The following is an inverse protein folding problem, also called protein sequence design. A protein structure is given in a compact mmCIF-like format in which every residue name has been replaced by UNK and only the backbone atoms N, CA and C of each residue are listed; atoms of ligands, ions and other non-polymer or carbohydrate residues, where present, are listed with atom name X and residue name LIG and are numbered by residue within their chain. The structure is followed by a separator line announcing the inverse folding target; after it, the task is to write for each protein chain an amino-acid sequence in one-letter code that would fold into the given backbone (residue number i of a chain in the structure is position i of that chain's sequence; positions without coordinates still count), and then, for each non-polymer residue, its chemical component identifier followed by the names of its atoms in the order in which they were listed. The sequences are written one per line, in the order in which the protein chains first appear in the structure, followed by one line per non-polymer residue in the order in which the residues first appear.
data_IF_932836190592
#
_entry.id   IF_932836190592
#
_cell.length_a   1.000
_cell.length_b   1.000
_cell.length_c   1.000
_cell.angle_alpha   90.00
_cell.angle_beta   90.00
_cell.angle_gamma   90.00
#
_symmetry.space_group_name_H-M   'P 1'
#
loop_
_entity.id
_entity.type
_entity.pdbx_description
1 polymer ?
#
# COMPACT_ATOMS: atom_id res chain seq x y z
N UNK A 1 0.42 13.12 3.97
CA UNK A 1 -0.76 13.27 3.02
C UNK A 1 -0.69 12.48 1.60
N UNK A 2 -1.52 11.94 0.86
CA UNK A 2 -1.50 11.93 -0.43
C UNK A 2 -1.08 12.68 -1.45
N UNK A 3 0.16 12.32 -2.04
CA UNK A 3 0.60 13.40 -3.56
C UNK A 3 -0.27 12.76 -4.73
N UNK A 4 -0.53 13.70 -5.65
CA UNK A 4 -1.29 12.99 -7.03
C UNK A 4 -0.74 14.06 -7.87
N UNK A 5 -0.61 13.66 -8.88
CA UNK A 5 -0.25 14.60 -10.04
C UNK A 5 -1.15 14.29 -11.28
N UNK A 6 -2.04 14.92 -12.28
CA UNK A 6 -2.45 14.75 -13.51
C UNK A 6 -1.82 14.86 -14.71
N UNK A 7 -2.23 13.50 -15.08
CA UNK A 7 -1.44 13.03 -16.26
C UNK A 7 -2.21 14.04 -17.30
N UNK A 8 -1.06 14.81 -17.94
CA UNK A 8 -1.13 15.59 -19.12
C UNK A 8 -2.86 14.54 -20.65
N UNK A 9 -3.53 15.18 -20.42
CA UNK A 9 -4.14 15.06 -21.55
C UNK A 9 -3.67 14.29 -22.74
N UNK A 10 -3.03 14.78 -23.46
CA UNK A 10 -2.52 14.06 -24.90
C UNK A 10 -2.36 12.64 -24.57
N UNK A 11 -1.61 12.14 -23.15
CA UNK A 11 -1.15 10.78 -23.35
C UNK A 11 -2.90 9.71 -22.44
N UNK A 12 -3.74 10.45 -22.33
CA UNK A 12 -4.99 9.43 -21.99
C UNK A 12 -6.11 9.47 -22.55
N UNK A 13 -6.73 8.57 -22.62
CA UNK A 13 -7.95 8.49 -23.13
C UNK A 13 -9.13 8.90 -22.31
N UNK A 14 -8.87 9.27 -20.82
CA UNK A 14 -9.79 9.47 -20.04
C UNK A 14 -10.00 10.85 -19.67
N UNK A 15 -11.25 11.38 -19.64
CA UNK A 15 -11.27 12.88 -19.10
C UNK A 15 -10.67 13.02 -17.86
N UNK A 16 -10.85 12.43 -16.64
CA UNK A 16 -10.06 12.36 -15.63
C UNK A 16 -8.69 11.62 -15.32
N UNK A 17 -7.56 11.69 -15.34
CA UNK A 17 -6.19 10.67 -14.62
C UNK A 17 -5.56 11.51 -14.21
N UNK A 18 -5.46 10.74 -12.63
CA UNK A 18 -4.57 11.29 -12.04
C UNK A 18 -3.47 10.07 -11.52
N UNK A 19 -2.65 10.29 -11.26
CA UNK A 19 -1.78 9.06 -10.72
C UNK A 19 -1.24 9.94 -9.22
N UNK A 20 -1.22 9.32 -7.82
CA UNK A 20 -1.60 9.10 -6.93
C UNK A 20 0.37 8.13 -6.05
N UNK A 21 0.27 8.61 -5.45
CA UNK A 21 1.71 8.00 -4.18
C UNK A 21 0.97 6.72 -3.06
N UNK A 22 -0.43 7.19 -3.27
CA UNK A 22 -1.63 6.10 -2.21
C UNK A 22 -1.48 4.87 -2.95
N UNK A 23 -1.13 3.75 -1.91
CA UNK A 23 -1.27 2.26 -2.55
C UNK A 23 -2.47 1.52 -3.33
N UNK A 24 -2.20 1.23 -3.97
CA UNK A 24 -3.13 0.59 -5.43
C UNK A 24 -4.34 0.17 -4.51
N UNK A 25 -4.48 -0.53 -3.71
CA UNK A 25 -6.04 -1.04 -2.97
C UNK A 25 -6.21 -0.02 -1.93
N UNK A 26 -5.40 0.97 -1.14
CA UNK A 26 -5.49 1.95 -0.48
C UNK A 26 -6.66 3.11 -1.10
N UNK A 27 -6.25 2.94 -2.46
CA UNK A 27 -6.89 4.05 -3.30
C UNK A 27 -8.44 3.53 -3.94
N UNK A 28 -8.11 2.18 -4.05
CA UNK A 28 -9.39 1.03 -4.55
C UNK A 28 -10.70 1.01 -3.64
N UNK A 29 -9.69 1.44 -2.31
CA UNK A 29 -11.36 1.17 -1.25
C UNK A 29 -12.02 2.87 -0.98
N UNK A 30 -10.41 4.14 -1.03
CA UNK A 30 -10.66 4.82 -0.79
C UNK A 30 -11.98 5.43 -1.71
N UNK A 31 -11.74 5.17 -3.32
CA UNK A 31 -12.55 5.91 -4.24
C UNK A 31 -13.36 4.76 -4.85
N UNK A 32 -13.83 3.97 -4.04
CA UNK A 32 -14.79 3.11 -4.35
C UNK A 32 -16.09 3.65 -4.69
N UNK A 33 -16.93 3.49 -6.48
CA UNK A 33 -18.13 4.12 -6.42
C UNK A 33 -18.23 5.46 -7.04
N UNK A 34 -16.70 5.66 -7.10
CA UNK A 34 -16.60 7.53 -7.66
C UNK A 34 -15.48 7.56 -8.68
N UNK A 35 -14.43 6.30 -8.91
CA UNK A 35 -13.49 6.13 -10.25
C UNK A 35 -13.37 4.79 -10.48
N UNK A 36 -12.63 4.31 -11.45
CA UNK A 36 -11.91 3.14 -11.43
C UNK A 36 -10.36 3.60 -11.41
N UNK A 37 -9.99 2.72 -10.32
CA UNK A 37 -8.37 2.72 -9.82
C UNK A 37 -7.86 1.31 -10.98
N UNK A 38 -6.40 1.98 -11.04
CA UNK A 38 -5.61 0.82 -11.54
C UNK A 38 -4.24 0.89 -11.11
N UNK A 39 -4.04 0.25 -11.42
CA UNK A 39 -2.27 -0.32 -10.53
C UNK A 39 -1.20 0.77 -12.06
N UNK A 40 -0.21 1.52 -11.78
CA UNK A 40 0.84 2.08 -12.24
C UNK A 40 1.86 1.00 -12.66
N UNK A 41 2.16 0.74 -13.62
CA UNK A 41 3.41 -0.08 -13.98
C UNK A 41 3.96 0.69 -14.73
N UNK A 42 4.42 1.89 -15.16
CA UNK A 42 4.75 2.69 -15.71
C UNK A 42 6.01 3.71 -15.05
N UNK A 43 7.17 4.41 -15.98
CA UNK A 43 8.13 4.61 -15.53
C UNK A 43 8.06 6.27 -14.93
N UNK A 44 7.12 6.67 -16.13
CA UNK A 44 7.07 8.56 -16.11
C UNK A 44 5.33 8.84 -15.63
N UNK A 45 4.55 8.69 -14.65
CA UNK A 45 5.48 8.69 -13.63
C UNK A 45 5.59 6.97 -13.01
N UNK A 46 7.12 7.01 -12.18
CA UNK A 46 7.14 5.63 -11.74
C UNK A 46 6.31 5.06 -10.77
N UNK A 47 5.86 4.07 -11.23
CA UNK A 47 5.18 2.98 -10.27
C UNK A 47 5.22 2.84 -8.85
N UNK A 48 6.66 2.95 -9.08
CA UNK A 48 7.50 2.98 -7.35
C UNK A 48 7.10 4.11 -6.79
N UNK A 49 6.56 4.81 -7.19
CA UNK A 49 6.39 6.64 -5.97
C UNK A 49 5.22 7.09 -6.47
N UNK A 50 4.26 6.60 -7.77
CA UNK A 50 2.92 6.52 -7.80
C UNK A 50 2.54 5.70 -7.93
N UNK A 51 2.03 4.61 -7.60
CA UNK A 51 1.42 3.03 -7.25
C UNK A 51 0.24 2.99 -7.71
N UNK A 52 -0.72 4.03 -7.80
CA UNK A 52 -2.50 4.09 -8.31
C UNK A 52 -2.63 5.14 -9.21
N UNK A 53 -2.91 4.86 -10.42
CA UNK A 53 -3.94 5.42 -11.57
C UNK A 53 -5.42 5.99 -11.21
N UNK A 54 -6.05 6.85 -10.75
CA UNK A 54 -6.95 7.04 -11.09
C UNK A 54 -7.34 7.39 -12.07
N UNK A 55 -8.89 7.02 -12.57
CA UNK A 55 -9.35 7.23 -14.09
C UNK A 55 -10.78 7.36 -14.10
N UNK A 56 -11.70 8.24 -15.07
CA UNK A 56 -12.27 8.39 -15.21
C UNK A 56 -12.99 9.06 -16.55
N UNK A 57 -14.25 8.21 -17.41
CA UNK A 57 -14.42 8.99 -18.35
C UNK A 57 -15.91 9.96 -18.28
N UNK A 58 -16.59 10.47 -18.81
CA UNK A 58 -17.39 12.00 -18.30
C UNK A 58 -17.91 11.97 -16.59
N UNK A 59 -16.66 12.27 -16.09
CA UNK A 59 -17.02 12.68 -14.38
C UNK A 59 -17.29 13.91 -14.48
N UNK A 60 -18.27 14.10 -13.46
CA UNK A 60 -19.10 15.30 -13.33
C UNK A 60 -18.05 15.95 -12.33
N UNK A 61 -17.89 17.48 -12.59
CA UNK A 61 -16.95 18.26 -11.83
C UNK A 61 -17.06 18.39 -10.59
N UNK A 62 -18.16 17.98 -9.77
CA UNK A 62 -18.34 17.83 -8.18
C UNK A 62 -17.50 16.70 -7.84
N UNK A 63 -17.66 15.51 -8.86
CA UNK A 63 -17.07 14.05 -8.68
C UNK A 63 -15.85 14.21 -8.42
N UNK A 64 -15.08 15.05 -9.80
CA UNK A 64 -13.70 15.12 -9.90
C UNK A 64 -12.94 15.83 -8.46
N UNK A 65 -13.37 17.31 -7.99
CA UNK A 65 -13.13 17.74 -7.18
C UNK A 65 -13.77 16.47 -5.43
N UNK A 66 -14.07 15.43 -5.30
CA UNK A 66 -14.55 14.73 -4.16
C UNK A 66 -13.49 13.68 -4.37
N UNK A 67 -13.11 13.26 -5.94
CA UNK A 67 -11.86 12.65 -6.05
C UNK A 67 -10.45 13.10 -4.87
N UNK A 68 -10.23 14.65 -5.75
CA UNK A 68 -9.16 15.18 -5.00
C UNK A 68 -8.96 15.42 -3.96
N UNK A 69 -10.08 15.66 -2.88
CA UNK A 69 -10.37 15.76 -1.59
C UNK A 69 -10.23 14.32 -0.69
N UNK A 70 -10.81 13.36 -1.31
CA UNK A 70 -10.20 12.31 -0.46
C UNK A 70 -9.00 11.78 -0.79
N UNK A 71 -7.84 11.84 -2.01
CA UNK A 71 -6.76 11.64 -2.08
C UNK A 71 -6.36 12.77 -1.11
N UNK A 72 -6.39 13.73 -1.20
CA UNK A 72 -5.33 14.95 -0.21
C UNK A 72 -5.59 14.68 1.07
N UNK A 73 -6.75 14.11 1.64
CA UNK A 73 -7.06 13.50 3.06
C UNK A 73 -6.35 11.87 3.43
N UNK A 74 -6.15 11.25 2.80
CA UNK A 74 -5.24 9.94 2.36
C UNK A 74 -4.20 10.07 3.19
N UNK A 75 -4.04 8.92 4.11
CA UNK A 75 -2.78 8.95 4.78
C UNK A 75 -2.38 7.40 3.61
N UNK A 76 -0.25 8.06 3.65
CA UNK A 76 -0.22 6.93 2.78
C UNK A 76 0.67 6.02 3.45
N UNK A 77 0.81 5.07 2.99
CA UNK A 77 2.04 4.10 2.87
C UNK A 77 3.14 3.69 2.07
N UNK A 78 4.35 2.82 2.38
CA UNK A 78 5.05 2.46 1.11
C UNK A 78 4.00 1.40 0.32
N UNK A 79 4.64 1.73 -0.59
CA UNK A 79 3.39 0.78 -1.90
C UNK A 79 3.59 -0.39 -1.88
N UNK A 80 3.14 -1.42 -1.39
CA UNK A 80 3.10 -2.89 -1.22
C UNK A 80 3.58 -3.09 -2.39
N UNK A 81 3.90 -3.30 -3.57
CA UNK A 81 4.67 -4.38 -4.14
C UNK A 81 6.05 -3.76 -4.29
N UNK A 82 6.53 -2.14 -4.18
CA UNK A 82 8.16 -2.13 -3.51
C UNK A 82 8.28 -3.09 -2.91
N UNK A 83 7.59 -3.02 -1.28
CA UNK A 83 7.82 -3.85 -0.16
C UNK A 83 8.69 -5.39 -0.68
N UNK A 84 7.60 -5.67 -1.15
CA UNK A 84 7.38 -7.15 -1.66
C UNK A 84 8.80 -7.22 -2.82
N UNK A 85 8.72 -6.30 -3.21
CA UNK A 85 9.90 -6.72 -3.99
C UNK A 85 11.47 -6.53 -3.42
N UNK A 86 11.48 -5.51 -2.32
CA UNK A 86 12.89 -5.69 -1.48
C UNK A 86 12.82 -6.53 -0.61
N UNK A 87 12.05 -7.00 -0.04
CA UNK A 87 12.14 -8.19 0.50
C UNK A 87 12.18 -9.70 -0.02
N UNK A 88 12.05 -9.97 -1.30
CA UNK A 88 12.27 -11.12 -2.54
C UNK A 88 13.89 -10.56 -3.02
N UNK A 89 14.49 -9.38 -3.41
CA UNK A 89 15.66 -9.47 -3.73
C UNK A 89 16.34 -8.77 -2.50
N UNK A 90 16.57 -8.27 -1.42
CA UNK A 90 17.29 -7.82 -0.92
C UNK A 90 17.36 -8.31 0.78
N UNK A 91 16.28 -9.17 1.05
CA UNK A 91 15.64 -9.74 2.33
C UNK A 91 15.31 -8.63 3.49
N UNK A 92 15.22 -7.71 3.01
CA UNK A 92 14.53 -6.63 3.71
C UNK A 92 14.45 -4.86 3.03
N UNK A 93 13.48 -4.16 3.89
CA UNK A 93 13.58 -2.69 3.41
C UNK A 93 13.34 -1.86 4.61
N UNK A 94 14.16 -0.95 4.38
CA UNK A 94 14.12 0.10 5.53
C UNK A 94 13.16 1.43 5.08
N UNK A 95 12.77 2.12 5.66
CA UNK A 95 11.92 3.70 5.15
C UNK A 95 11.79 4.68 6.13
N UNK A 96 12.06 5.45 6.00
CA UNK A 96 12.07 6.76 7.16
C UNK A 96 10.05 7.12 7.55
N UNK A 97 9.70 6.47 8.45
CA UNK A 97 8.22 6.48 8.60
C UNK A 97 7.85 8.37 8.34
N UNK A 98 8.28 9.42 8.43
CA UNK A 98 8.24 10.60 8.29
C UNK A 98 8.16 10.80 6.93
N UNK A 99 8.60 9.92 6.07
CA UNK A 99 8.06 10.50 4.90
C UNK A 99 6.66 9.98 4.75
N UNK A 100 5.77 9.07 5.58
CA UNK A 100 4.68 8.36 4.91
C UNK A 100 3.57 9.01 6.43
N UNK A 101 4.06 8.94 7.42
CA UNK A 101 2.74 9.19 8.24
C UNK A 101 3.65 10.59 8.79
N UNK A 102 2.19 11.52 9.24
CA UNK A 102 2.22 12.84 10.62
C UNK A 102 2.89 12.54 11.31
N UNK A 103 4.05 14.07 11.32
CA UNK A 103 5.15 13.71 12.72
C UNK A 103 4.66 13.43 13.97
N UNK A 104 3.24 14.04 14.07
CA UNK A 104 2.27 14.25 15.52
C UNK A 104 2.13 12.96 15.60
N UNK A 105 2.12 11.63 15.10
CA UNK A 105 1.87 10.56 15.33
C UNK A 105 3.47 10.05 16.20
N UNK A 106 2.92 9.08 17.46
CA UNK A 106 3.66 8.34 18.07
C UNK A 106 4.39 6.92 17.31
N UNK A 107 5.29 6.55 17.93
CA UNK A 107 5.69 5.42 17.10
C UNK A 107 5.13 4.46 16.65
N UNK A 108 4.29 4.22 17.94
CA UNK A 108 3.53 2.69 18.09
C UNK A 108 2.55 2.85 17.64
N UNK A 109 1.92 4.09 16.75
CA UNK A 109 0.67 3.97 16.01
C UNK A 109 1.10 3.86 14.51
N UNK A 110 2.49 4.66 14.09
CA UNK A 110 3.00 4.58 13.05
C UNK A 110 3.46 2.66 13.03
N UNK A 111 3.93 2.34 13.60
CA UNK A 111 4.34 0.67 13.47
C UNK A 111 3.02 -0.52 13.36
N UNK A 112 1.66 0.28 14.21
CA UNK A 112 0.58 -0.16 13.87
C UNK A 112 -0.32 -0.51 12.57
N UNK A 113 0.00 0.99 12.09
CA UNK A 113 -0.39 1.05 10.74
C UNK A 113 0.30 0.53 9.66
N UNK A 114 1.68 0.46 9.77
CA UNK A 114 2.67 -0.55 9.20
C UNK A 114 2.02 -1.78 8.81
N UNK A 115 2.38 -2.56 9.99
CA UNK A 115 1.56 -4.00 10.05
C UNK A 115 0.38 -4.45 9.82
N UNK A 116 -0.46 -3.43 9.16
CA UNK A 116 -2.21 -3.64 8.93
C UNK A 116 -1.94 -3.20 7.36
N UNK A 117 -1.10 -2.63 6.87
CA UNK A 117 -1.08 -2.28 5.43
C UNK A 117 -0.32 -3.22 5.05
N UNK A 118 0.78 -3.45 5.36
CA UNK A 118 1.70 -4.63 4.41
C UNK A 118 1.21 -5.70 3.95
N UNK A 119 1.73 -6.51 3.43
CA UNK A 119 0.96 -7.74 2.39
C UNK A 119 1.63 -8.89 3.45
N UNK A 120 1.76 -8.58 4.48
CA UNK A 120 2.72 -9.80 5.88
C UNK A 120 2.38 -10.97 5.54
N UNK A 121 0.59 -11.30 5.26
CA UNK A 121 0.31 -12.38 4.94
C UNK A 121 0.64 -13.21 3.52
N UNK A 122 1.16 -12.49 2.18
CA UNK A 122 1.64 -12.83 1.14
C UNK A 122 2.12 -14.34 1.47
N UNK A 123 2.20 -15.10 0.62
CA UNK A 123 2.47 -16.48 0.38
C UNK A 123 4.04 -16.19 -0.04
N UNK A 124 4.52 -15.30 -1.03
CA UNK A 124 5.90 -15.35 -1.19
C UNK A 124 6.88 -14.85 -0.23
N UNK A 125 6.06 -14.19 1.33
CA UNK A 125 6.18 -13.11 1.98
C UNK A 125 6.12 -14.27 3.30
N UNK A 126 5.62 -15.16 3.76
CA UNK A 126 4.88 -15.68 4.48
C UNK A 126 4.64 -17.13 4.31
N UNK A 127 5.38 -18.80 4.89
CA UNK A 127 5.67 -19.40 4.53
C UNK A 127 5.42 -20.14 5.93
N UNK A 128 5.52 -21.66 6.22
CA UNK A 128 5.73 -22.35 6.94
C UNK A 128 6.94 -22.55 7.90
N UNK A 129 8.04 -21.99 7.40
CA UNK A 129 9.27 -21.79 7.83
C UNK A 129 9.66 -20.26 7.63
N UNK A 130 9.32 -19.62 7.14
CA UNK A 130 9.00 -18.37 6.94
C UNK A 130 8.53 -17.21 7.36
N UNK A 131 8.63 -16.03 7.49
CA UNK A 131 7.63 -15.33 8.19
C UNK A 131 8.37 -13.61 8.14
N UNK A 132 7.42 -12.25 8.18
CA UNK A 132 7.97 -10.94 7.83
C UNK A 132 8.11 -10.43 9.18
N UNK A 133 9.24 -10.11 9.90
CA UNK A 133 9.34 -8.87 11.06
C UNK A 133 9.44 -7.39 10.66
N UNK A 134 8.75 -6.91 11.34
CA UNK A 134 8.82 -5.14 11.36
C UNK A 134 9.17 -4.87 12.98
N UNK A 135 10.08 -4.31 12.79
CA UNK A 135 10.94 -3.45 13.89
C UNK A 135 11.41 -2.14 13.70
N UNK A 136 11.76 -1.41 15.09
CA UNK A 136 11.62 0.23 14.48
C UNK A 136 13.14 0.22 15.21
N UNK A 137 14.35 0.54 14.09
CA UNK A 137 15.91 0.74 14.52
C UNK A 137 16.28 1.83 13.65
N UNK A 138 16.94 2.58 14.46
CA UNK A 138 17.85 3.77 14.60
C UNK A 138 16.99 4.80 13.59
N UNK A 139 15.64 5.42 14.19
CA UNK A 139 14.56 5.85 13.57
C UNK A 139 14.06 5.58 12.31
N UNK A 140 13.84 4.34 11.39
CA UNK A 140 13.32 4.09 10.94
C UNK A 140 12.32 2.65 11.05
N UNK A 141 11.57 2.06 10.03
CA UNK A 141 10.71 1.30 10.18
C UNK A 141 11.56 0.05 9.19
N UNK A 142 11.85 -1.13 9.90
CA UNK A 142 12.84 -2.08 8.95
C UNK A 142 11.77 -2.80 9.04
N UNK A 143 11.25 -3.64 7.75
CA UNK A 143 10.55 -4.24 6.71
C UNK A 143 11.58 -6.01 6.76
N UNK A 144 11.64 -7.16 7.85
CA UNK A 144 12.70 -7.56 7.12
C UNK A 144 12.21 -9.36 6.78
N UNK A 145 12.79 -10.08 6.12
CA UNK A 145 12.06 -11.38 5.90
C UNK A 145 12.87 -12.34 7.34
N UNK A 146 12.09 -13.11 7.70
CA UNK A 146 12.87 -14.21 8.88
C UNK A 146 12.33 -15.42 8.84
N UNK A 147 13.51 -16.11 8.80
CA UNK A 147 13.38 -17.85 8.93
C UNK A 147 12.79 -18.01 10.41
N UNK A 148 11.58 -18.75 10.65
CA UNK A 148 11.17 -19.57 11.44
C UNK A 148 12.05 -20.53 12.30
N UNK A 149 12.09 -20.41 13.93
CA UNK A 149 13.01 -21.55 14.16
C UNK A 149 12.61 -23.05 14.04
N UNK A 150 10.75 -23.31 14.15
CA UNK A 150 10.07 -24.25 13.65
C UNK A 150 9.32 -23.81 12.81
N UNK A 151 8.81 -25.15 12.05
CA UNK A 151 7.63 -25.05 10.76
C UNK A 151 6.24 -24.72 11.52
N UNK A 152 5.51 -24.04 11.71
CA UNK A 152 4.24 -23.28 11.72
C UNK A 152 3.04 -23.60 10.33
N UNK A 153 2.40 -24.39 11.38
CA UNK A 153 1.02 -25.23 10.49
C UNK A 153 -0.16 -24.36 11.05
N UNK A 154 -0.63 -23.73 10.19
CA UNK A 154 -1.89 -22.50 10.75
C UNK A 154 -3.02 -23.15 10.87
N UNK A 155 -3.53 -23.49 11.99
CA UNK A 155 -4.57 -24.22 12.89
C UNK A 155 -5.75 -23.12 12.65
N UNK A 156 -6.52 -23.33 12.31
CA UNK A 156 -7.73 -22.27 12.64
C UNK A 156 -8.94 -22.86 13.70
N UNK A 157 -8.45 -21.96 14.83
CA UNK A 157 -8.96 -22.66 16.34
C UNK A 157 -10.08 -21.75 16.55
N UNK A 158 -10.35 -20.60 15.79
CA UNK A 158 -11.03 -19.61 16.87
C UNK A 158 -11.60 -18.47 15.09
N UNK A 159 -12.80 -17.63 15.23
CA UNK A 159 -13.35 -17.48 14.67
C UNK A 159 -12.10 -15.84 14.25
N UNK A 160 -11.23 -15.49 15.28
CA UNK A 160 -10.33 -14.52 14.99
C UNK A 160 -8.97 -15.64 13.82
N UNK A 161 -8.99 -16.02 14.14
CA UNK A 161 -8.00 -16.60 13.09
C UNK A 161 -8.70 -16.99 11.34
N UNK A 162 -10.06 -16.95 12.01
CA UNK A 162 -10.68 -17.36 10.45
C UNK A 162 -10.33 -15.62 9.78
N UNK A 163 -11.02 -14.52 10.35
CA UNK A 163 -11.06 -13.05 10.01
C UNK A 163 -9.27 -12.76 9.52
N UNK A 164 -8.55 -13.34 10.38
CA UNK A 164 -7.22 -12.92 9.79
C UNK A 164 -7.02 -13.36 8.48
N UNK A 165 -7.23 -14.56 7.73
CA UNK A 165 -7.24 -14.96 6.58
C UNK A 165 -7.77 -14.35 5.26
N UNK A 166 -8.99 -13.93 6.07
CA UNK A 166 -10.04 -12.47 4.90
C UNK A 166 -9.13 -11.44 4.78
N UNK A 167 -8.39 -11.09 6.07
CA UNK A 167 -7.87 -9.67 6.35
C UNK A 167 -6.86 -9.52 5.20
N UNK A 168 -6.00 -10.54 4.49
CA UNK A 168 -5.04 -10.04 3.46
C UNK A 168 -6.02 -9.67 1.89
N UNK A 169 -5.65 -8.71 1.28
CA UNK A 169 -5.50 -8.22 -0.33
C UNK A 169 -4.57 -9.34 -1.24
N UNK A 170 -4.73 -10.82 -0.89
CA UNK A 170 -4.01 -11.64 -1.74
C UNK A 170 -4.38 -11.58 -3.13
N UNK A 171 -3.40 -10.70 -4.10
CA UNK A 171 -3.31 -10.34 -5.12
C UNK A 171 -1.52 -9.87 -5.31
N UNK A 172 -0.58 -10.23 -4.61
CA UNK A 172 0.33 -11.13 -6.06
C UNK A 172 -0.10 -11.91 -6.65
#
# INVERSE_FOLDING_TARGET
MARFIHCHPRLTKYDFHVYSDLDFWDARKLLKDLALVKRNFGDSPSGDEYPAQVVGIDLGRSVKKEIEKRLKRAIVSPPRHAVVDALLTRGYMEFDPLAYYPSRWPPSRMLHFTIHRLPLENAALNSPYKTVNISWRDGKIRVERVQREKKYDPVIRSKKDALRRIRGPGCF
#
